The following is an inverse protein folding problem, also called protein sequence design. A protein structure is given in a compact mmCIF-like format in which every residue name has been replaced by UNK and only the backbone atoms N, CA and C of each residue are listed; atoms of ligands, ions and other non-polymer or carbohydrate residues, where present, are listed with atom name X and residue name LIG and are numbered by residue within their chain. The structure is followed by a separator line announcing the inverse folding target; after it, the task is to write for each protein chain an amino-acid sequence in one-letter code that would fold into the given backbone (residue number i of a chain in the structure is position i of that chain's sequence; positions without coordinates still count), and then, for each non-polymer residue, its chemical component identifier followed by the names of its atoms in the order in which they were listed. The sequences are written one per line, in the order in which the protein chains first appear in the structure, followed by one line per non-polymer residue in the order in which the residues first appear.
data_IF_016607424768
#
_entry.id   IF_016607424768
#
_cell.length_a   1.000
_cell.length_b   1.000
_cell.length_c   1.000
_cell.angle_alpha   90.00
_cell.angle_beta   90.00
_cell.angle_gamma   90.00
#
_symmetry.space_group_name_H-M   'P 1'
#
loop_
_entity.id
_entity.type
_entity.pdbx_description
1 polymer ?
#
# COMPACT_ATOMS: atom_id res chain seq x y z
N UNK A 1 -2.43 16.83 -10.92
CA UNK A 1 -4.00 16.54 -11.96
C UNK A 1 -4.13 15.58 -12.05
N UNK A 2 -5.56 14.90 -11.81
CA UNK A 2 -5.73 13.83 -12.20
C UNK A 2 -5.53 13.79 -14.07
N UNK A 3 -4.83 12.26 -14.37
CA UNK A 3 -4.45 11.72 -15.58
C UNK A 3 -6.03 11.98 -16.12
N UNK A 4 -5.84 12.80 -17.26
CA UNK A 4 -6.66 12.63 -18.38
C UNK A 4 -6.76 11.48 -19.39
N UNK A 5 -7.77 10.69 -19.65
CA UNK A 5 -8.27 9.90 -20.10
C UNK A 5 -8.75 10.38 -21.30
N UNK A 6 -8.15 9.74 -22.68
CA UNK A 6 -8.27 10.03 -23.57
C UNK A 6 -10.04 9.44 -23.94
N UNK A 7 -10.43 8.53 -23.49
CA UNK A 7 -11.27 7.57 -23.40
C UNK A 7 -12.20 7.25 -22.26
N UNK A 8 -13.59 7.21 -22.46
CA UNK A 8 -14.05 7.12 -21.08
C UNK A 8 -13.62 5.55 -20.35
N UNK A 9 -13.37 5.78 -19.25
CA UNK A 9 -12.34 4.23 -18.41
C UNK A 9 -13.50 3.96 -17.31
N UNK A 10 -13.25 3.03 -16.52
CA UNK A 10 -13.45 2.93 -15.18
C UNK A 10 -12.30 2.28 -14.31
N UNK A 11 -12.03 2.83 -13.29
CA UNK A 11 -10.81 2.21 -12.66
C UNK A 11 -11.21 1.62 -11.33
N UNK A 12 -10.50 0.73 -11.05
CA UNK A 12 -10.79 0.47 -9.16
C UNK A 12 -9.49 0.03 -8.49
N UNK A 13 -9.41 0.52 -7.16
CA UNK A 13 -8.63 -0.04 -6.48
C UNK A 13 -8.99 -0.82 -5.44
N UNK A 14 -8.78 -2.38 -5.08
CA UNK A 14 -8.90 -3.15 -4.02
C UNK A 14 -8.01 -3.44 -2.82
N UNK A 15 -8.02 -2.30 -1.91
CA UNK A 15 -6.74 -2.64 -1.10
C UNK A 15 -7.20 -3.20 0.05
N UNK A 16 -6.55 -3.78 0.94
CA UNK A 16 -6.87 -4.98 1.99
C UNK A 16 -8.03 -4.03 3.20
N UNK A 17 -8.37 -3.33 2.55
CA UNK A 17 -9.35 -2.59 3.90
C UNK A 17 -10.33 -1.11 3.00
N UNK A 18 -10.54 -1.45 1.67
CA UNK A 18 -11.30 -0.76 0.97
C UNK A 18 -11.39 -0.49 0.06
N UNK A 19 -12.57 -0.29 -1.28
CA UNK A 19 -12.28 -0.87 -2.61
C UNK A 19 -12.65 1.04 -2.92
N UNK A 20 -12.19 1.61 -3.81
CA UNK A 20 -11.83 2.73 -4.75
C UNK A 20 -12.42 2.28 -5.80
N UNK A 21 -13.66 2.71 -6.33
CA UNK A 21 -13.66 2.90 -7.81
C UNK A 21 -14.53 4.28 -8.58
N UNK A 22 -14.09 4.52 -9.86
CA UNK A 22 -14.11 5.93 -10.61
C UNK A 22 -14.77 5.57 -11.70
N UNK A 23 -15.18 6.30 -11.77
CA UNK A 23 -16.09 6.38 -13.79
C UNK A 23 -14.80 7.89 -13.65
N UNK A 24 -14.38 7.44 -15.44
CA UNK A 24 -13.55 9.16 -15.93
C UNK A 24 -13.74 8.96 -17.74
N UNK A 25 -13.85 10.16 -17.82
CA UNK A 25 -14.46 10.79 -19.17
C UNK A 25 -13.86 11.54 -19.52
N UNK A 26 -13.03 12.14 -21.16
CA UNK A 26 -12.71 13.14 -21.35
C UNK A 26 -13.43 14.45 -20.84
N UNK A 27 -12.94 15.61 -20.32
CA UNK A 27 -13.63 16.70 -20.23
C UNK A 27 -14.67 16.31 -18.68
N UNK A 28 -14.83 15.79 -18.27
CA UNK A 28 -15.56 15.22 -16.87
C UNK A 28 -14.57 15.01 -15.91
N UNK A 29 -15.08 15.73 -14.88
CA UNK A 29 -14.46 15.46 -13.62
C UNK A 29 -14.91 13.94 -12.84
N UNK A 30 -14.19 13.03 -12.19
CA UNK A 30 -13.58 12.08 -12.13
C UNK A 30 -15.34 11.73 -10.89
N UNK A 31 -15.96 10.73 -11.34
CA UNK A 31 -17.03 10.17 -10.31
C UNK A 31 -16.60 8.73 -9.34
N UNK A 32 -16.03 9.03 -7.96
CA UNK A 32 -15.75 7.81 -7.68
C UNK A 32 -16.44 7.41 -6.38
N UNK A 33 -16.38 5.98 -6.04
CA UNK A 33 -17.19 5.64 -4.94
C UNK A 33 -15.55 5.16 -4.18
N UNK A 34 -16.28 4.62 -2.48
CA UNK A 34 -15.26 4.20 -1.86
C UNK A 34 -16.68 3.53 -0.60
N UNK A 35 -15.84 2.10 -0.82
CA UNK A 35 -16.84 1.15 0.38
C UNK A 35 -15.68 0.63 1.13
N UNK A 36 -15.79 0.30 2.51
CA UNK A 36 -14.67 -0.06 3.38
C UNK A 36 -15.39 -2.18 3.43
N UNK A 37 -15.20 -2.18 2.63
CA UNK A 37 -15.22 -3.56 2.19
C UNK A 37 -13.89 -4.19 1.10
N UNK A 38 -13.06 -3.32 1.40
CA UNK A 38 -11.38 -4.09 0.55
C UNK A 38 -11.09 -5.59 1.16
N UNK A 39 -10.43 -6.41 0.82
CA UNK A 39 -10.03 -7.83 1.05
C UNK A 39 -8.73 -7.83 0.40
N UNK A 40 -8.06 -9.20 0.01
CA UNK A 40 -6.92 -9.36 -0.76
C UNK A 40 -7.28 -10.99 -0.86
N UNK A 41 -6.95 -10.87 -2.66
CA UNK A 41 -7.44 -12.52 -3.04
C UNK A 41 -6.43 -13.38 -2.53
N UNK A 42 -6.47 -14.81 -2.23
CA UNK A 42 -5.86 -15.60 -1.24
C UNK A 42 -6.17 -16.91 -1.61
N UNK A 43 -7.17 -17.20 -2.20
CA UNK A 43 -8.26 -18.44 -2.47
C UNK A 43 -9.71 -18.08 -2.90
N UNK A 44 -10.01 -19.03 -3.43
CA UNK A 44 -11.72 -18.92 -3.89
C UNK A 44 -12.36 -18.22 -2.73
N UNK A 45 -13.08 -18.54 -1.94
CA UNK A 45 -13.23 -17.47 -0.63
C UNK A 45 -13.38 -16.22 -0.63
N UNK A 46 -12.07 -15.83 -0.18
CA UNK A 46 -11.48 -14.53 -0.25
C UNK A 46 -12.05 -14.02 -1.58
N UNK A 47 -11.34 -14.45 -2.75
CA UNK A 47 -11.59 -13.51 -3.90
C UNK A 47 -13.37 -13.47 -4.27
N UNK A 48 -14.25 -14.43 -3.73
CA UNK A 48 -15.56 -14.40 -4.19
C UNK A 48 -15.82 -12.65 -2.81
N UNK A 49 -15.59 -12.51 -2.09
CA UNK A 49 -15.44 -11.33 -1.18
C UNK A 49 -15.20 -10.39 -1.62
N UNK A 50 -14.03 -10.29 -2.78
CA UNK A 50 -13.49 -9.01 -2.85
C UNK A 50 -14.26 -9.00 -4.44
N UNK A 51 -14.89 -9.59 -5.24
CA UNK A 51 -15.69 -9.86 -6.27
C UNK A 51 -16.61 -8.94 -5.67
N UNK A 52 -17.47 -9.47 -4.89
CA UNK A 52 -19.07 -9.02 -4.36
C UNK A 52 -18.97 -7.66 -4.18
N UNK A 53 -17.94 -7.23 -3.43
CA UNK A 53 -17.31 -5.82 -2.86
C UNK A 53 -16.81 -4.83 -4.33
N UNK A 54 -16.23 -5.16 -5.08
CA UNK A 54 -16.44 -4.59 -6.51
C UNK A 54 -17.66 -4.66 -7.00
N UNK A 55 -18.36 -5.47 -7.31
CA UNK A 55 -19.40 -5.36 -7.72
C UNK A 55 -20.40 -3.69 -7.18
N UNK A 56 -20.60 -3.90 -5.43
CA UNK A 56 -21.45 -3.22 -4.74
C UNK A 56 -20.72 -1.76 -5.21
N UNK A 57 -19.35 -1.82 -5.39
CA UNK A 57 -18.60 -0.44 -6.01
C UNK A 57 -18.82 -0.07 -6.81
N UNK A 58 -19.08 -0.85 -7.91
CA UNK A 58 -19.44 -0.37 -9.52
C UNK A 58 -20.75 -0.59 -9.54
N UNK A 59 -21.64 -0.62 -9.18
CA UNK A 59 -23.25 -0.45 -9.04
C UNK A 59 -23.51 0.68 -8.32
N UNK A 60 -22.69 1.85 -7.77
CA UNK A 60 -22.66 2.97 -7.22
C UNK A 60 -22.29 3.93 -8.51
N UNK A 61 -21.56 3.59 -9.40
CA UNK A 61 -20.99 4.69 -10.42
C UNK A 61 -22.32 4.98 -11.51
N UNK A 62 -21.83 6.23 -12.19
CA UNK A 62 -23.01 6.48 -12.87
C UNK A 62 -23.20 5.81 -14.04
N UNK A 63 -24.52 5.26 -14.74
CA UNK A 63 -24.96 4.38 -15.90
C UNK A 63 -23.86 4.85 -16.93
N UNK A 64 -23.34 5.33 -17.69
CA UNK A 64 -22.17 5.47 -18.74
C UNK A 64 -20.87 4.79 -18.06
N UNK A 65 -20.55 4.23 -16.67
CA UNK A 65 -19.69 3.78 -16.31
C UNK A 65 -20.06 2.29 -17.06
N UNK A 66 -20.79 1.95 -17.32
CA UNK A 66 -21.51 0.47 -18.35
C UNK A 66 -20.96 0.34 -19.42
N UNK A 67 -20.61 1.53 -20.01
CA UNK A 67 -20.43 1.42 -21.75
C UNK A 67 -19.18 2.03 -21.64
N UNK A 68 -18.02 1.63 -21.29
CA UNK A 68 -16.33 2.27 -20.93
C UNK A 68 -15.59 1.48 -22.29
N UNK A 69 -14.67 1.93 -22.75
CA UNK A 69 -13.78 1.42 -23.95
C UNK A 69 -12.51 0.70 -23.20
N UNK A 70 -12.24 0.83 -21.97
CA UNK A 70 -11.46 -0.07 -21.13
C UNK A 70 -11.69 0.33 -19.59
N UNK A 71 -11.29 -0.80 -18.49
CA UNK A 71 -10.92 -0.81 -17.42
C UNK A 71 -9.56 -1.31 -17.08
N UNK A 72 -9.38 -0.54 -15.65
CA UNK A 72 -8.19 -1.29 -14.99
C UNK A 72 -8.60 -1.31 -13.64
N UNK A 73 -8.38 -2.73 -13.01
CA UNK A 73 -8.48 -3.27 -11.72
C UNK A 73 -7.59 -3.88 -11.11
N UNK A 74 -7.01 -2.93 -10.30
CA UNK A 74 -5.53 -3.36 -9.09
C UNK A 74 -6.32 -4.09 -7.82
N UNK A 75 -5.60 -5.37 -8.02
CA UNK A 75 -5.95 -6.08 -6.17
C UNK A 75 -4.86 -6.13 -5.40
N UNK A 76 -4.99 -6.16 -4.18
CA UNK A 76 -4.45 -6.34 -3.27
C UNK A 76 -3.99 -8.05 -3.12
N UNK A 77 -2.43 -8.75 -3.33
CA UNK A 77 -2.65 -9.77 -2.89
C UNK A 77 -2.69 -10.33 -4.76
N UNK A 78 -2.81 -9.98 -5.45
CA UNK A 78 -2.97 -10.39 -7.36
C UNK A 78 -1.72 -11.00 -7.80
N UNK A 79 -0.64 -10.13 -7.32
CA UNK A 79 0.81 -11.11 -7.94
C UNK A 79 1.09 -12.09 -7.24
N UNK A 80 1.00 -12.32 -5.72
CA UNK A 80 1.06 -13.74 -5.17
C UNK A 80 0.70 -14.45 -5.49
N UNK A 81 -0.68 -14.73 -6.71
CA UNK A 81 -1.72 -15.52 -6.90
C UNK A 81 -1.82 -15.55 -8.34
N UNK A 82 -1.10 -15.69 -9.20
CA UNK A 82 -1.34 -15.68 -10.99
C UNK A 82 -2.51 -16.84 -11.46
N UNK A 83 -2.62 -18.10 -10.72
CA UNK A 83 -3.59 -19.08 -10.64
C UNK A 83 -4.80 -18.22 -10.63
N UNK A 84 -5.29 -17.35 -9.77
CA UNK A 84 -6.65 -17.03 -10.00
C UNK A 84 -6.99 -15.78 -10.97
N UNK A 85 -6.23 -15.98 -12.05
CA UNK A 85 -6.19 -14.09 -13.08
C UNK A 85 -7.15 -14.69 -14.11
N UNK A 86 -7.30 -16.11 -14.80
CA UNK A 86 -8.52 -16.78 -15.33
C UNK A 86 -9.70 -16.44 -14.66
N UNK A 87 -9.64 -16.91 -13.17
CA UNK A 87 -10.97 -16.76 -12.59
C UNK A 87 -11.62 -15.26 -12.55
N UNK A 88 -10.80 -14.71 -12.07
CA UNK A 88 -10.71 -13.27 -11.85
C UNK A 88 -11.39 -12.42 -13.29
N UNK A 89 -10.33 -12.96 -14.28
CA UNK A 89 -10.91 -11.87 -15.58
C UNK A 89 -12.47 -12.62 -15.91
N UNK A 90 -12.81 -13.87 -15.60
CA UNK A 90 -14.17 -14.32 -16.31
C UNK A 90 -15.33 -13.94 -14.87
N UNK A 91 -14.74 -13.61 -14.18
CA UNK A 91 -16.12 -13.03 -13.08
C UNK A 91 -16.14 -11.17 -13.56
N UNK A 92 -14.95 -10.78 -13.63
CA UNK A 92 -15.11 -9.41 -13.70
C UNK A 92 -15.46 -9.02 -15.14
N UNK A 93 -15.46 -9.92 -16.26
CA UNK A 93 -16.04 -9.39 -17.69
C UNK A 93 -17.51 -9.23 -17.67
N UNK A 94 -18.60 -9.83 -16.93
CA UNK A 94 -19.85 -9.26 -16.53
C UNK A 94 -20.00 -7.78 -15.81
N UNK A 95 -19.27 -8.02 -14.81
CA UNK A 95 -19.07 -6.63 -14.36
C UNK A 95 -19.20 -5.03 -14.80
N UNK A 96 -17.74 -5.48 -15.82
CA UNK A 96 -17.00 -4.44 -16.77
C UNK A 96 -17.26 -4.69 -18.18
N UNK A 97 -18.12 -4.90 -18.72
CA UNK A 97 -18.38 -5.01 -19.69
C UNK A 97 -17.53 -4.25 -21.17
N UNK A 98 -16.34 -4.24 -21.14
CA UNK A 98 -15.32 -3.33 -21.83
C UNK A 98 -14.02 -4.38 -22.96
N UNK A 99 -14.36 -3.70 -24.18
CA UNK A 99 -13.31 -4.29 -24.63
C UNK A 99 -11.67 -4.59 -24.50
N UNK A 100 -11.21 -4.03 -23.26
CA UNK A 100 -10.35 -3.92 -23.42
C UNK A 100 -10.15 -4.30 -21.21
N UNK A 101 -10.17 -4.86 -20.61
CA UNK A 101 -9.99 -5.49 -18.95
C UNK A 101 -8.14 -5.46 -18.65
N UNK A 102 -7.93 -4.63 -18.25
CA UNK A 102 -6.62 -4.85 -17.22
C UNK A 102 -7.01 -4.90 -16.37
N UNK A 103 -5.86 -6.50 -15.40
CA UNK A 103 -6.33 -7.03 -14.11
C UNK A 103 -4.59 -6.92 -13.73
N UNK A 104 -4.23 -6.24 -12.71
CA UNK A 104 -3.25 -6.36 -11.73
C UNK A 104 -3.03 -5.86 -10.19
N UNK A 105 -2.11 -5.66 -9.53
CA UNK A 105 -2.28 -5.83 -8.35
C UNK A 105 -2.56 -3.71 -7.81
N UNK A 106 -2.87 -3.99 -6.51
CA UNK A 106 -2.87 -2.30 -5.79
C UNK A 106 -1.42 -1.88 -6.11
N UNK A 107 -0.41 -2.38 -5.87
CA UNK A 107 0.57 -1.80 -5.75
C UNK A 107 1.30 -1.42 -7.26
N UNK A 108 1.22 -1.99 -8.46
CA UNK A 108 1.24 -1.61 -9.75
C UNK A 108 0.67 -0.51 -9.67
N UNK A 109 -1.11 -0.29 -9.51
CA UNK A 109 -1.26 0.96 -9.33
C UNK A 109 -1.02 2.11 -8.86
N UNK A 110 -0.30 1.56 -7.55
CA UNK A 110 0.20 2.23 -6.95
C UNK A 110 1.44 3.17 -7.28
N UNK A 111 2.37 2.69 -7.86
CA UNK A 111 3.93 2.65 -9.05
C UNK A 111 3.52 3.35 -10.17
N UNK A 112 2.34 3.03 -10.49
CA UNK A 112 2.27 3.87 -11.85
C UNK A 112 1.94 5.28 -12.11
N UNK A 113 0.78 5.63 -10.84
CA UNK A 113 0.19 6.63 -10.60
C UNK A 113 1.01 7.58 -9.76
N UNK A 114 2.11 7.03 -8.83
CA UNK A 114 3.02 7.92 -7.99
C UNK A 114 4.26 8.15 -9.00
N UNK A 115 4.74 7.58 -9.87
CA UNK A 115 5.76 7.71 -11.31
C UNK A 115 5.24 8.06 -12.72
N UNK A 116 4.05 8.17 -12.52
CA UNK A 116 3.39 8.15 -13.76
C UNK A 116 3.83 7.24 -15.09
N UNK A 117 4.44 6.17 -14.70
CA UNK A 117 4.42 5.01 -15.37
C UNK A 117 5.79 5.09 -15.90
N UNK A 118 6.37 5.93 -14.68
CA UNK A 118 7.98 6.15 -15.60
C UNK A 118 8.78 4.99 -14.42
N UNK A 119 9.92 5.04 -15.07
CA UNK A 119 10.97 3.58 -14.57
C UNK A 119 10.84 4.55 -12.85
N UNK A 120 11.21 3.40 -11.58
CA UNK A 120 11.15 3.90 -10.43
C UNK A 120 11.16 2.73 -9.41
N UNK A 121 11.38 3.62 -7.69
CA UNK A 121 10.82 2.70 -7.13
C UNK A 121 9.40 3.41 -6.14
N UNK A 122 8.60 3.00 -5.82
CA UNK A 122 7.29 3.34 -4.82
C UNK A 122 7.75 2.64 -3.54
N UNK A 123 7.87 3.30 -2.57
CA UNK A 123 7.76 2.64 -1.22
C UNK A 123 6.29 3.44 -0.55
N UNK A 124 5.48 2.00 -0.40
CA UNK A 124 4.15 2.12 0.65
C UNK A 124 4.37 2.36 2.12
N UNK A 125 4.09 3.14 2.68
CA UNK A 125 4.03 3.03 4.19
C UNK A 125 2.82 3.02 5.14
N UNK A 126 1.76 2.39 5.37
CA UNK A 126 0.79 2.38 5.80
C UNK A 126 0.64 1.74 6.86
N UNK A 127 -0.60 0.64 7.68
CA UNK A 127 -0.26 -0.18 8.37
C UNK A 127 0.93 -1.56 7.73
N UNK A 128 0.66 -2.03 6.29
CA UNK A 128 1.69 -2.51 5.90
C UNK A 128 3.09 -1.82 5.38
N UNK A 129 4.23 -2.04 5.03
CA UNK A 129 5.11 -2.03 4.00
C UNK A 129 5.71 -2.37 2.86
N UNK A 130 5.43 -1.85 2.02
CA UNK A 130 6.31 -2.82 0.61
C UNK A 130 6.89 -1.69 -0.30
N UNK A 131 7.44 -2.10 -0.59
CA UNK A 131 8.19 -1.36 -1.77
C UNK A 131 8.03 -2.23 -3.26
N UNK A 132 7.71 -1.45 -4.38
CA UNK A 132 8.16 -2.21 -5.95
C UNK A 132 8.78 -1.13 -6.63
N UNK A 133 10.36 -1.52 -7.23
CA UNK A 133 11.27 -0.90 -8.40
C UNK A 133 10.21 -1.64 -9.84
N UNK A 134 10.74 -0.65 -10.76
CA UNK A 134 10.16 -1.13 -11.97
C UNK A 134 11.09 -0.35 -12.75
N UNK A 135 12.20 -1.29 -13.68
CA UNK A 135 13.42 -0.91 -14.44
C UNK A 135 13.00 -0.19 -15.85
N UNK A 136 13.49 0.52 -16.38
CA UNK A 136 13.30 0.88 -17.62
C UNK A 136 12.87 0.09 -18.64
N UNK A 137 13.64 -0.57 -18.90
CA UNK A 137 13.20 -2.54 -19.23
C UNK A 137 12.19 -3.19 -18.96
N UNK A 138 11.63 -2.96 -17.89
CA UNK A 138 10.30 -3.84 -17.72
C UNK A 138 10.72 -4.67 -15.91
N UNK A 139 11.75 -4.73 -16.71
CA UNK A 139 11.94 -5.40 -15.05
C UNK A 139 11.25 -5.19 -13.74
N UNK A 140 10.78 -5.91 -13.01
CA UNK A 140 10.16 -5.64 -11.71
C UNK A 140 10.71 -6.27 -10.37
N UNK A 141 10.95 -5.94 -9.14
CA UNK A 141 11.36 -6.28 -8.10
C UNK A 141 10.60 -5.81 -6.82
N UNK A 142 10.01 -6.15 -6.19
CA UNK A 142 9.15 -6.17 -5.20
C UNK A 142 9.99 -6.36 -3.46
N UNK A 143 9.92 -5.77 -2.53
CA UNK A 143 10.63 -6.08 -1.57
C UNK A 143 9.54 -5.76 -0.08
N UNK A 144 9.59 -6.39 0.84
CA UNK A 144 8.81 -6.72 1.75
C UNK A 144 7.27 -6.89 1.48
N UNK A 145 6.13 -6.53 2.32
CA UNK A 145 4.98 -6.94 1.74
C UNK A 145 4.49 -8.17 2.59
N UNK A 146 5.48 -8.99 3.21
CA UNK A 146 5.09 -10.04 3.64
C UNK A 146 4.61 -10.04 4.79
N UNK A 147 3.68 -9.31 5.05
CA UNK A 147 2.96 -9.41 6.13
C UNK A 147 3.04 -9.41 7.41
N UNK A 148 2.29 -8.55 8.09
CA UNK A 148 2.66 -8.57 10.20
C UNK A 148 3.98 -9.55 10.84
N UNK A 149 3.89 -10.62 10.41
CA UNK A 149 4.21 -12.01 11.53
C UNK A 149 5.21 -12.07 10.53
N UNK A 150 5.89 -11.98 9.21
CA UNK A 150 7.45 -11.85 8.78
C UNK A 150 8.16 -10.93 8.26
N UNK A 151 7.25 -9.98 7.73
CA UNK A 151 7.81 -8.58 7.21
C UNK A 151 6.99 -7.76 7.69
N UNK A 152 6.66 -6.97 6.80
CA UNK A 152 5.93 -5.49 6.84
C UNK A 152 7.04 -3.91 7.88
N UNK A 153 8.38 -4.53 7.94
CA UNK A 153 9.13 -3.75 8.97
C UNK A 153 9.18 -2.28 8.62
N UNK A 154 9.00 -1.73 9.70
CA UNK A 154 8.73 -0.14 9.62
C UNK A 154 7.41 0.75 9.40
N UNK A 155 6.62 -0.61 9.20
CA UNK A 155 4.98 -0.13 9.01
C UNK A 155 4.71 0.20 10.35
N UNK A 156 3.65 0.84 10.12
CA UNK A 156 2.03 1.27 11.32
C UNK A 156 2.12 -0.29 12.34
N UNK A 157 1.92 -1.35 11.64
CA UNK A 157 1.83 -2.28 12.55
C UNK A 157 3.33 -2.92 13.29
N UNK A 158 4.73 -2.86 12.98
CA UNK A 158 5.53 -3.30 13.16
C UNK A 158 5.72 -1.79 14.13
N UNK A 159 5.73 -0.43 13.71
CA UNK A 159 5.78 0.79 14.98
C UNK A 159 5.12 0.20 16.40
N UNK A 160 3.83 0.44 16.16
CA UNK A 160 2.83 0.08 16.99
C UNK A 160 3.37 -1.29 17.72
N UNK A 161 3.62 -2.34 17.21
CA UNK A 161 4.06 -3.74 17.84
C UNK A 161 5.30 -3.08 18.77
N UNK A 162 6.08 -2.55 18.64
CA UNK A 162 7.80 -2.18 19.12
C UNK A 162 7.21 -1.16 20.23
N UNK A 163 6.45 0.01 19.64
CA UNK A 163 5.56 0.66 21.13
C UNK A 163 4.72 0.38 21.91
N UNK A 164 4.03 -0.30 21.81
CA UNK A 164 3.19 -1.92 22.54
C UNK A 164 4.44 -2.63 23.47
N UNK A 165 5.29 -3.33 22.98
CA UNK A 165 6.48 -4.05 23.35
C UNK A 165 7.01 -3.69 24.31
N UNK A 166 7.40 -1.98 24.30
CA UNK A 166 8.44 -1.70 25.20
C UNK A 166 7.30 -1.30 26.08
N UNK A 167 6.11 -0.46 25.93
CA UNK A 167 5.32 0.11 27.13
C UNK A 167 5.07 -1.01 28.10
N UNK A 168 4.52 -2.77 27.53
CA UNK A 168 4.73 -3.92 28.56
C UNK A 168 5.91 -3.87 29.01
N UNK A 169 7.15 -4.05 28.76
CA UNK A 169 8.25 -4.37 29.59
C UNK A 169 8.55 -3.30 29.86
N UNK A 170 8.40 -2.32 29.98
CA UNK A 170 8.66 -0.76 31.16
C UNK A 170 7.77 -1.26 32.69
N UNK A 171 6.60 -1.54 32.13
CA UNK A 171 5.06 -1.94 32.91
C UNK A 171 5.88 -3.71 33.69
N UNK A 172 6.47 -4.27 32.89
CA UNK A 172 7.36 -5.12 33.90
C UNK A 172 8.44 -5.14 34.85
N UNK A 173 8.52 -4.04 34.56
CA UNK A 173 10.01 -3.73 34.83
C UNK A 173 11.21 -4.65 34.21
N UNK A 174 11.08 -5.08 32.67
CA UNK A 174 11.86 -5.43 32.01
C UNK A 174 12.27 -4.46 30.45
N UNK A 175 12.47 -3.59 31.18
CA UNK A 175 12.64 -2.22 30.37
C UNK A 175 12.78 -1.61 30.81
N UNK A 176 13.44 0.11 30.35
CA UNK A 176 13.33 1.01 30.73
C UNK A 176 12.02 1.96 31.23
N UNK A 177 11.91 2.76 31.91
CA UNK A 177 10.69 3.50 32.06
C UNK A 177 9.93 4.33 30.27
N UNK A 178 9.21 4.50 30.59
CA UNK A 178 9.19 5.00 28.82
C UNK A 178 7.25 5.89 29.10
N UNK A 179 7.48 6.90 28.47
CA UNK A 179 6.22 7.73 28.21
C UNK A 179 4.85 6.70 27.56
N UNK A 180 5.70 5.88 26.58
CA UNK A 180 4.53 4.68 25.91
C UNK A 180 3.80 4.26 26.54
N UNK A 181 4.21 3.66 28.39
CA UNK A 181 3.27 3.02 29.18
C UNK A 181 1.95 3.78 29.48
N UNK A 182 2.25 4.89 29.72
CA UNK A 182 0.47 5.87 29.66
C UNK A 182 0.07 6.23 28.71
N UNK A 183 0.76 6.70 27.53
CA UNK A 183 -0.36 6.61 26.22
C UNK A 183 -0.55 5.48 25.60
N UNK A 184 0.06 4.16 26.14
CA UNK A 184 -1.03 3.07 25.35
C UNK A 184 -2.17 2.28 26.39
N UNK A 185 -2.04 2.93 27.47
CA UNK A 185 -3.59 2.64 28.37
C UNK A 185 -4.25 3.79 28.55
N UNK A 186 -3.87 4.62 28.13
CA UNK A 186 -4.93 6.23 27.64
C UNK A 186 -5.20 5.53 25.77
N UNK A 187 -4.78 5.16 24.83
CA UNK A 187 -4.81 5.15 24.00
C UNK A 187 -6.31 3.92 23.99
N UNK A 188 -5.76 3.03 24.61
CA UNK A 188 -7.03 1.86 24.81
C UNK A 188 -7.51 2.30 25.30
N UNK A 189 -8.18 2.82 26.53
CA UNK A 189 -8.68 2.94 27.51
C UNK A 189 -8.67 2.34 28.37
N UNK A 190 -7.86 1.21 28.82
CA UNK A 190 -7.67 -0.46 29.55
C UNK A 190 -6.18 -0.09 30.04
N UNK A 191 -6.43 -1.03 31.57
CA UNK A 191 -5.11 -0.43 32.26
C UNK A 191 -4.05 -1.94 31.22
N UNK A 192 -2.69 -1.05 30.95
CA UNK A 192 -1.58 -1.99 30.50
C UNK A 192 -1.67 -2.96 30.23
N UNK A 193 -1.70 -4.22 31.47
CA UNK A 193 -1.99 -5.89 31.66
C UNK A 193 -2.82 -6.12 31.01
N UNK A 194 -3.47 -5.09 30.66
CA UNK A 194 -4.78 -5.96 30.14
C UNK A 194 -4.94 -6.17 28.19
N UNK A 195 -3.99 -5.22 27.71
CA UNK A 195 -3.96 -4.94 26.12
C UNK A 195 -3.61 -6.23 25.62
N UNK A 196 -3.02 -7.14 25.79
CA UNK A 196 -2.71 -8.50 25.29
C UNK A 196 -4.07 -9.21 25.18
N UNK A 197 -4.59 -9.45 26.22
CA UNK A 197 -5.87 -10.17 26.09
C UNK A 197 -6.78 -9.66 25.41
N UNK A 198 -6.75 -7.98 25.20
CA UNK A 198 -7.92 -7.13 25.08
C UNK A 198 -7.24 -7.30 23.52
N UNK A 199 -6.42 -7.42 23.02
CA UNK A 199 -6.11 -6.97 21.06
C UNK A 199 -5.80 -9.05 20.72
N UNK A 200 -6.03 -10.53 21.83
CA UNK A 200 -6.48 -11.52 21.33
C UNK A 200 -7.79 -11.94 20.94
N UNK A 201 -9.04 -10.65 21.18
CA UNK A 201 -10.32 -10.88 21.34
C UNK A 201 -10.54 -9.78 20.00
N UNK A 202 -10.02 -9.04 19.65
CA UNK A 202 -10.07 -8.62 18.29
C UNK A 202 -10.48 -8.92 16.73
N UNK A 203 -11.08 -8.74 16.54
CA UNK A 203 -11.55 -9.38 14.89
C UNK A 203 -10.24 -8.69 13.83
N UNK A 204 -9.68 -7.83 14.05
CA UNK A 204 -8.47 -6.86 13.68
C UNK A 204 -7.48 -6.44 14.27
N UNK A 205 -6.63 -7.28 14.70
CA UNK A 205 -6.04 -7.12 15.99
C UNK A 205 -4.63 -6.01 15.16
N UNK A 206 -3.92 -6.61 14.45
CA UNK A 206 -3.21 -5.88 13.34
C UNK A 206 -3.44 -4.63 13.02
N UNK A 207 -4.76 -4.03 12.82
CA UNK A 207 -5.26 -2.80 12.67
C UNK A 207 -5.12 -2.10 14.21
N UNK A 208 -5.58 -2.81 15.08
CA UNK A 208 -5.60 -2.35 16.44
C UNK A 208 -4.21 -2.30 16.68
N UNK A 209 -3.10 -2.46 16.94
CA UNK A 209 -1.71 -2.59 16.54
C UNK A 209 -1.33 -1.51 15.81
N UNK A 210 -1.94 -1.41 14.80
CA UNK A 210 -1.36 -0.11 13.97
C UNK A 210 -1.89 1.57 13.91
N UNK A 211 -3.07 1.08 14.57
CA UNK A 211 -3.00 2.21 15.26
C UNK A 211 -2.76 2.87 16.61
N UNK A 212 -1.41 2.13 17.02
CA UNK A 212 -0.88 2.36 18.05
C UNK A 212 0.29 3.65 17.49
N UNK A 213 0.52 3.32 16.31
CA UNK A 213 1.50 3.76 15.72
C UNK A 213 1.43 5.80 15.77
N UNK A 214 0.74 6.06 15.39
CA UNK A 214 0.63 7.62 15.70
C UNK A 214 0.99 7.66 16.92
N UNK A 215 0.47 7.13 18.09
CA UNK A 215 0.91 7.88 19.10
C UNK A 215 2.78 7.18 19.45
N UNK A 216 3.17 6.59 18.76
CA UNK A 216 4.65 6.31 18.65
C UNK A 216 5.55 7.59 18.33
N UNK A 217 5.08 7.96 17.13
CA UNK A 217 5.33 9.25 16.67
C UNK A 217 4.96 10.51 17.65
N UNK A 218 3.91 10.51 18.42
CA UNK A 218 3.70 11.49 18.93
C UNK A 218 4.02 11.57 20.53
N UNK A 219 4.76 10.82 21.21
CA UNK A 219 5.90 10.52 21.92
C UNK A 219 7.49 10.48 21.40
N UNK A 220 7.26 10.72 20.23
CA UNK A 220 8.71 10.40 20.04
C UNK A 220 8.81 12.02 19.33
N UNK A 221 7.79 12.81 18.89
CA UNK A 221 7.98 14.29 18.78
C UNK A 221 8.14 14.97 20.09
N UNK A 222 7.45 14.76 21.34
CA UNK A 222 7.66 14.67 22.83
C UNK A 222 9.02 14.85 23.21
N UNK A 223 9.60 13.81 22.95
CA UNK A 223 11.12 13.79 23.35
C UNK A 223 11.14 12.57 23.85
N UNK A 224 10.38 11.27 23.97
CA UNK A 224 10.20 10.24 24.15
C UNK A 224 11.96 9.29 23.87
N UNK A 225 12.84 8.69 24.39
CA UNK A 225 13.96 8.00 23.87
C UNK A 225 13.74 6.83 23.28
N UNK A 226 13.11 6.15 24.03
CA UNK A 226 12.16 4.81 23.40
C UNK A 226 11.22 4.56 21.90
N UNK A 227 10.29 6.45 22.05
CA UNK A 227 9.89 6.52 21.15
C UNK A 227 10.75 6.50 19.95
N UNK A 228 11.82 7.55 20.01
CA UNK A 228 13.02 7.73 18.83
C UNK A 228 13.84 6.73 18.41
N UNK A 229 14.18 5.57 19.20
CA UNK A 229 14.93 4.59 18.90
C UNK A 229 14.17 3.64 17.95
N UNK A 230 12.80 3.56 18.04
CA UNK A 230 11.83 2.99 17.47
C UNK A 230 11.74 3.28 16.05
N UNK A 231 11.35 4.55 15.87
CA UNK A 231 11.13 5.76 14.84
C UNK A 231 12.84 5.48 13.80
N UNK A 232 13.75 5.57 14.34
CA UNK A 232 14.72 5.98 14.20
C UNK A 232 15.52 4.15 13.17
N UNK A 233 14.62 3.06 13.60
CA UNK A 233 15.06 1.21 13.45
C UNK A 233 13.72 1.52 12.12
N UNK A 234 13.02 2.24 12.27
CA UNK A 234 11.80 1.88 11.25
C UNK A 234 11.84 2.39 10.25
N UNK A 235 12.76 3.60 10.32
CA UNK A 235 13.22 4.42 8.95
C UNK A 235 14.53 3.36 8.06
N UNK A 236 14.98 3.01 8.89
CA UNK A 236 16.29 2.41 8.51
C UNK A 236 15.52 0.92 7.99
N UNK A 237 15.01 0.17 8.28
CA UNK A 237 14.00 -0.99 7.49
C UNK A 237 13.26 -0.61 6.37
N UNK A 238 12.48 0.90 6.29
CA UNK A 238 12.02 1.26 5.08
C UNK A 238 13.23 1.63 4.33
N UNK A 239 13.98 2.02 4.36
CA UNK A 239 15.36 2.53 3.58
C UNK A 239 15.77 1.18 3.43
N UNK A 240 16.10 0.06 3.85
CA UNK A 240 16.52 -1.17 3.45
C UNK A 240 15.37 -1.89 2.06
N UNK A 241 13.96 -1.95 2.57
CA UNK A 241 12.93 -2.29 1.81
C UNK A 241 12.79 -1.28 0.45
N UNK A 242 13.49 0.01 0.32
CA UNK A 242 14.11 0.85 -0.93
C UNK A 242 14.97 0.31 -1.54
N UNK A 243 15.60 0.26 -0.87
CA UNK A 243 16.96 -0.31 -1.65
C UNK A 243 16.93 -1.71 -1.97
N UNK A 244 16.21 -2.90 -1.76
CA UNK A 244 16.16 -4.29 -2.38
C UNK A 244 15.26 -4.01 -3.16
N UNK A 245 14.28 -3.34 -3.85
CA UNK A 245 13.33 -2.88 -4.42
C UNK A 245 14.00 -2.01 -5.92
N UNK A 246 15.04 -1.64 -5.22
CA UNK A 246 15.27 -0.33 -6.16
C UNK A 246 16.13 -1.15 -7.78
N UNK A 247 14.89 -0.38 -8.85
CA UNK A 247 15.14 -1.10 -10.17
C UNK A 247 16.36 -1.13 -10.83
N UNK A 248 17.64 -0.21 -10.53
CA UNK A 248 18.65 -0.62 -10.72
C UNK A 248 19.97 -0.12 -9.72
N UNK A 249 20.76 -0.75 -9.32
CA UNK A 249 21.95 -0.76 -8.70
C UNK A 249 22.47 0.21 -9.03
N UNK A 250 22.83 1.63 -8.17
CA UNK A 250 23.57 2.40 -8.96
C UNK A 250 23.25 3.48 -10.09
N UNK A 251 21.84 3.58 -10.37
CA UNK A 251 21.06 4.36 -10.85
C UNK A 251 20.19 5.66 -10.09
N UNK A 252 20.38 6.82 -10.83
CA UNK A 252 19.45 7.74 -9.65
C UNK A 252 17.85 7.82 -10.32
N UNK A 253 17.20 6.50 -10.15
CA UNK A 253 15.78 6.32 -10.53
C UNK A 253 14.90 6.62 -9.14
N UNK A 254 13.73 7.58 -9.55
CA UNK A 254 13.50 8.27 -8.50
C UNK A 254 12.99 7.00 -7.23
N UNK A 255 12.42 7.47 -6.21
CA UNK A 255 12.14 6.75 -4.91
C UNK A 255 10.94 7.46 -4.61
N UNK A 256 9.28 7.27 -5.06
CA UNK A 256 8.18 8.19 -4.43
C UNK A 256 7.84 7.02 -3.09
N UNK A 257 8.02 8.08 -2.16
CA UNK A 257 6.99 7.67 -1.05
C UNK A 257 5.73 8.11 -0.56
N UNK A 258 5.23 7.03 -0.62
CA UNK A 258 3.21 7.30 0.12
C UNK A 258 2.95 6.43 1.12
N UNK A 259 1.43 6.92 1.38
CA UNK A 259 0.93 6.07 2.28
C UNK A 259 0.59 6.95 3.82
N UNK A 260 0.22 6.74 4.54
CA UNK A 260 -0.66 7.39 5.49
C UNK A 260 0.26 7.65 7.04
N UNK A 261 1.64 7.56 7.09
CA UNK A 261 2.51 7.45 8.01
C UNK A 261 3.81 8.10 7.74
N UNK A 262 3.75 8.38 5.70
CA UNK A 262 4.62 9.71 5.35
C UNK A 262 4.21 11.14 5.50
N UNK A 263 2.80 10.89 6.23
CA UNK A 263 2.19 12.40 6.18
C UNK A 263 3.04 12.91 7.49
N UNK A 264 3.29 11.97 8.28
CA UNK A 264 3.94 12.73 9.03
C UNK A 264 5.40 13.42 8.94
N UNK A 265 5.80 15.01 8.73
CA UNK A 265 6.19 15.38 8.14
C UNK A 265 8.21 15.14 9.32
N UNK A 266 8.13 15.31 10.55
CA UNK A 266 9.23 14.75 10.87
C UNK A 266 9.80 13.30 10.30
N UNK A 267 8.88 12.33 10.65
CA UNK A 267 8.87 10.80 10.01
C UNK A 267 9.68 10.94 8.47
N UNK A 268 8.89 11.42 7.73
CA UNK A 268 8.97 11.68 6.03
C UNK A 268 10.69 12.03 6.45
N UNK A 269 10.95 13.19 7.20
CA UNK A 269 12.30 13.69 6.74
C UNK A 269 13.09 12.70 6.93
N UNK A 270 13.52 11.85 8.51
CA UNK A 270 14.08 10.63 8.68
C UNK A 270 13.92 9.89 7.76
N UNK A 271 12.83 9.14 7.27
CA UNK A 271 13.03 7.99 5.83
C UNK A 271 13.47 8.27 4.35
N UNK A 272 13.91 9.94 4.32
CA UNK A 272 14.60 10.43 3.45
C UNK A 272 15.67 9.97 3.70
N UNK A 273 16.02 10.64 4.64
CA UNK A 273 17.41 10.76 5.12
C UNK A 273 18.26 9.02 5.22
N UNK A 274 17.61 8.51 5.86
CA UNK A 274 17.61 6.82 5.43
C UNK A 274 18.14 6.35 4.19
N UNK A 275 17.02 6.59 3.36
CA UNK A 275 16.85 6.36 1.32
C UNK A 275 18.10 6.84 1.15
N UNK A 276 18.68 7.97 1.39
CA UNK A 276 19.38 8.75 0.82
C UNK A 276 21.04 8.36 1.17
N UNK A 277 21.25 8.02 2.57
CA UNK A 277 22.34 7.04 2.59
C UNK A 277 22.33 5.76 2.22
N UNK A 278 21.17 4.75 1.58
CA UNK A 278 21.59 3.73 1.24
C UNK A 278 21.07 3.51 -0.26
N UNK A 279 21.01 4.67 -0.92
CA UNK A 279 21.09 5.06 -2.39
C UNK A 279 21.29 6.09 -3.00
N UNK A 280 22.14 6.33 -2.49
CA UNK A 280 23.22 7.40 -2.83
C UNK A 280 22.88 8.28 -4.33
N UNK A 281 22.39 9.40 -4.32
CA UNK A 281 21.66 9.93 -6.04
C UNK A 281 20.51 9.49 -6.29
N UNK A 282 19.89 8.83 -5.96
CA UNK A 282 18.33 8.42 -6.31
C UNK A 282 17.30 9.25 -5.79
N UNK A 283 16.92 10.09 -6.02
CA UNK A 283 15.69 11.42 -5.67
C UNK A 283 14.31 10.73 -5.16
N UNK A 284 14.28 11.37 -3.59
CA UNK A 284 13.17 10.75 -3.17
C UNK A 284 12.39 12.15 -3.28
N UNK A 285 11.22 11.86 -4.10
CA UNK A 285 10.27 12.57 -4.77
C UNK A 285 8.52 11.83 -3.90
N UNK A 286 8.37 13.09 -4.34
CA UNK A 286 6.13 13.17 -4.06
C UNK A 286 5.76 12.82 -5.09
N UNK A 287 4.81 11.59 -4.57
CA UNK A 287 3.77 10.96 -5.59
C UNK A 287 3.54 12.12 -6.41
N UNK A 288 3.15 11.92 -7.99
CA UNK A 288 2.70 12.79 -8.50
C UNK A 288 1.04 12.33 -8.95
N UNK A 289 0.36 11.31 -8.32
CA UNK A 289 -0.89 10.66 -8.61
C UNK A 289 -1.00 9.69 -7.37
N UNK A 290 -2.59 9.13 -7.26
CA UNK A 290 -2.45 8.30 -6.41
C UNK A 290 -3.05 6.68 -7.53
N UNK A 291 -3.41 5.94 -6.45
CA UNK A 291 -3.50 4.34 -7.40
C UNK A 291 -4.59 4.13 -8.26
N UNK A 292 -5.64 5.06 -8.31
CA UNK A 292 -6.52 5.74 -9.00
C UNK A 292 -6.23 6.15 -10.57
N UNK A 293 -5.24 7.16 -10.36
CA UNK A 293 -4.82 8.06 -11.34
C UNK A 293 -3.73 7.02 -11.81
N UNK A 294 -2.85 6.01 -11.38
CA UNK A 294 -2.27 4.98 -11.70
C UNK A 294 -3.31 3.84 -13.03
N UNK A 295 -4.37 3.62 -11.96
CA UNK A 295 -4.96 2.77 -12.91
C UNK A 295 -5.92 3.24 -14.37
N UNK A 296 -6.11 4.78 -13.99
CA UNK A 296 -6.37 5.51 -15.54
C UNK A 296 -5.46 5.62 -16.20
N UNK A 297 -4.06 5.75 -15.95
CA UNK A 297 -2.55 5.35 -16.96
C UNK A 297 -2.95 4.29 -17.56
N UNK A 298 -3.04 3.40 -16.90
CA UNK A 298 -2.81 1.93 -17.21
C UNK A 298 -4.14 1.25 -18.59
N UNK A 299 -5.33 2.12 -17.88
CA UNK A 299 -6.33 1.75 -18.81
C UNK A 299 -6.50 2.54 -19.89
N UNK A 300 -5.61 3.44 -20.25
CA UNK A 300 -5.62 4.50 -21.16
C UNK A 300 -4.35 4.09 -22.48
N UNK A 301 -3.29 3.57 -21.01
CA UNK A 301 -2.10 3.13 -22.42
C UNK A 301 -2.54 2.50 -23.36
N UNK A 302 -1.15 2.75 -24.31
CA UNK A 302 -1.91 2.20 -26.08
C UNK A 302 -1.01 0.51 -25.62
N UNK A 303 -1.32 -0.03 -26.37
CA UNK A 303 -0.33 -1.52 -26.78
C UNK A 303 0.70 -1.53 -26.50
N UNK A 304 1.06 -2.30 -26.42
CA UNK A 304 2.66 -2.40 -26.04
C UNK A 304 3.53 -1.72 -24.68
N UNK A 305 2.63 -1.66 -23.94
CA UNK A 305 3.18 -1.25 -22.25
C UNK A 305 2.36 -2.42 -21.33
N UNK A 306 2.37 -3.62 -21.48
CA UNK A 306 1.65 -4.87 -21.30
C UNK A 306 2.52 -5.43 -19.97
N UNK A 307 3.87 -4.81 -20.23
CA UNK A 307 4.77 -5.13 -19.19
C UNK A 307 4.15 -4.69 -18.12
N UNK A 308 3.18 -3.28 -17.88
CA UNK A 308 3.38 -3.16 -16.39
C UNK A 308 2.14 -3.98 -15.74
N UNK A 309 1.10 -4.59 -16.67
CA UNK A 309 -0.30 -5.87 -16.20
C UNK A 309 0.61 -6.99 -16.28
N UNK A 310 1.49 -7.50 -17.17
CA UNK A 310 1.97 -8.66 -17.06
C UNK A 310 3.61 -8.62 -16.05
N UNK A 311 3.42 -7.84 -14.77
CA UNK A 311 4.37 -7.93 -13.77
C UNK A 311 3.97 -9.20 -13.27
N UNK A 312 4.68 -10.62 -13.75
CA UNK A 312 5.10 -11.64 -13.26
C UNK A 312 5.72 -11.52 -12.42
N UNK A 313 5.99 -11.67 -10.76
CA UNK A 313 6.92 -11.85 -10.04
C UNK A 313 7.96 -12.60 -10.75
N UNK A 314 9.12 -12.49 -11.07
CA UNK A 314 9.87 -13.56 -12.01
C UNK A 314 9.67 -15.04 -10.93
N UNK A 315 8.87 -15.73 -11.60
CA UNK A 315 9.67 -17.34 -10.89
C UNK A 315 10.92 -17.39 -11.53
N UNK A 316 12.00 -17.09 -11.08
CA UNK A 316 13.36 -17.90 -11.04
C UNK A 316 13.26 -19.23 -11.45
N UNK A 317 13.40 -19.14 -12.64
CA UNK A 317 13.12 -20.54 -13.44
C UNK A 317 14.87 -20.63 -12.40
N UNK A 318 15.10 -21.85 -11.21
CA UNK A 318 16.40 -22.51 -11.06
C UNK A 318 16.45 -24.09 -12.00
#
# INVERSE_FOLDING_TARGET
MPVETGVPVVVADVGKTSIRAEYRSPGVAPVGVETAAGGVVGGVAETGRVLAGLSRALDRLPAPAREVEAACVGIAGYLAHPDLHALLERELQPLLPTARLELTSDLVLAHAGALDGAAGTVLIVGTGAVALGIAADGEARMADGLGPLLGDEGSGAWIGRAGLTAALRAAQGRGPDTALRGAAAEHFGIAIEAIPGFLLRREHPVRDVAGFAPVVIREWHSGCPTAAAIIETAAGHLAETAAAAAAAPGRSAPVALSGSLVLDRRFHEVVIEEIAARLPGAPVVAPIGNALDGAAFLAAAPAGREWLTALRLGTSDS
#
